data_IF_155430014432
#
_entry.id   IF_155430014432
#
_cell.length_a   1.000
_cell.length_b   1.000
_cell.length_c   1.000
_cell.angle_alpha   90.00
_cell.angle_beta   90.00
_cell.angle_gamma   90.00
#
_symmetry.space_group_name_H-M   'P 1'
#
loop_
_entity.id
_entity.type
_entity.pdbx_description
1 polymer ?
#
# COMPACT_ATOMS: atom_id res chain seq x y z
N UNK A 1 0.53 -3.87 -11.80
CA UNK A 1 1.54 -3.39 -12.41
C UNK A 1 0.89 -3.37 -14.02
N UNK A 2 1.22 -2.40 -14.66
CA UNK A 2 0.64 -1.89 -15.91
C UNK A 2 2.41 -1.95 -17.29
N UNK A 3 3.28 -1.36 -16.14
CA UNK A 3 4.15 -2.03 -17.19
C UNK A 3 5.24 -1.03 -16.97
N UNK A 4 6.58 -1.30 -17.57
CA UNK A 4 7.59 -0.65 -17.35
C UNK A 4 8.99 -0.32 -18.33
N UNK A 5 9.43 0.72 -18.56
CA UNK A 5 10.24 1.39 -19.09
C UNK A 5 11.53 1.46 -18.51
N UNK A 6 12.70 1.17 -19.57
CA UNK A 6 14.47 0.84 -18.52
C UNK A 6 14.95 2.23 -19.76
N UNK A 7 14.78 2.87 -20.84
CA UNK A 7 15.66 3.87 -21.83
C UNK A 7 14.58 5.14 -21.92
N UNK A 8 15.23 6.55 -21.77
CA UNK A 8 16.65 6.82 -21.27
C UNK A 8 16.28 6.23 -19.44
N UNK A 9 15.31 6.31 -18.86
CA UNK A 9 15.09 6.04 -17.23
C UNK A 9 14.48 5.24 -16.90
N UNK A 10 14.47 4.45 -15.85
CA UNK A 10 13.96 3.34 -15.29
C UNK A 10 12.29 4.20 -14.71
N UNK A 11 11.65 3.88 -15.60
CA UNK A 11 10.19 4.27 -14.84
C UNK A 11 9.24 2.16 -14.68
N UNK A 12 8.52 2.78 -13.99
CA UNK A 12 7.69 1.93 -13.27
C UNK A 12 6.29 2.37 -13.82
N UNK A 13 5.21 1.75 -14.20
CA UNK A 13 3.56 2.02 -14.28
C UNK A 13 2.89 1.79 -13.58
N UNK A 14 2.03 2.07 -12.74
CA UNK A 14 1.12 1.39 -11.55
C UNK A 14 0.01 2.11 -11.68
N UNK A 15 -1.46 1.52 -11.10
CA UNK A 15 -2.39 2.40 -11.62
C UNK A 15 -2.34 3.61 -10.37
N UNK A 16 -3.09 4.41 -10.49
CA UNK A 16 -3.22 6.08 -9.80
C UNK A 16 -3.71 6.05 -8.71
N UNK A 17 -3.37 5.67 -7.13
CA UNK A 17 -4.33 5.90 -6.51
C UNK A 17 -4.45 6.95 -5.69
N UNK A 18 -5.63 7.53 -5.82
CA UNK A 18 -5.87 8.97 -5.96
C UNK A 18 -5.97 9.39 -4.29
N UNK A 19 -5.80 8.32 -3.10
CA UNK A 19 -6.11 8.87 -1.88
C UNK A 19 -4.50 9.01 -1.52
N UNK A 20 -3.56 8.91 -2.51
CA UNK A 20 -1.95 8.64 -1.82
C UNK A 20 -1.81 7.37 -1.05
N UNK A 21 -0.69 7.63 0.10
CA UNK A 21 -0.34 6.22 0.86
C UNK A 21 -1.10 6.65 2.50
N UNK A 22 -1.42 5.70 3.02
CA UNK A 22 -2.33 5.51 3.83
C UNK A 22 -1.30 6.35 5.56
N UNK A 23 0.29 6.31 4.99
CA UNK A 23 0.37 7.47 6.35
C UNK A 23 0.21 8.94 5.75
N UNK A 24 -0.11 9.57 4.74
CA UNK A 24 -0.52 10.65 4.83
C UNK A 24 -1.76 10.97 5.34
N UNK A 25 -2.81 9.68 4.76
CA UNK A 25 -4.05 10.03 5.17
C UNK A 25 -4.35 9.48 6.27
N UNK A 26 -3.99 8.95 7.30
CA UNK A 26 -3.72 8.76 8.85
C UNK A 26 -3.80 9.99 9.96
N UNK A 27 -2.18 10.89 8.78
CA UNK A 27 -1.80 12.20 9.02
C UNK A 27 -2.66 13.71 9.18
N UNK A 28 -3.63 13.42 8.24
CA UNK A 28 -4.80 14.39 7.57
C UNK A 28 -5.73 14.13 8.58
N UNK A 29 -6.22 13.40 9.18
CA UNK A 29 -7.53 12.77 9.68
C UNK A 29 -7.49 13.32 11.45
N UNK A 30 -5.95 13.52 11.57
CA UNK A 30 -5.41 14.41 13.12
C UNK A 30 -6.54 15.29 13.61
N UNK A 31 -6.68 15.55 14.88
CA UNK A 31 -6.36 14.57 16.43
C UNK A 31 -7.83 13.74 15.79
N UNK A 32 -8.44 13.32 14.97
CA UNK A 32 -9.74 12.04 15.04
C UNK A 32 -9.02 10.71 14.44
N UNK A 33 -9.10 9.53 14.75
CA UNK A 33 -9.06 8.56 14.08
C UNK A 33 -9.70 8.41 13.55
N UNK A 34 -8.72 7.17 13.04
CA UNK A 34 -9.74 6.02 11.91
C UNK A 34 -11.07 5.24 12.68
N UNK A 35 -12.13 5.45 11.95
CA UNK A 35 -13.18 4.56 12.62
C UNK A 35 -12.67 2.71 12.39
N UNK A 36 -13.24 2.46 13.34
CA UNK A 36 -12.71 0.76 13.54
C UNK A 36 -13.08 -0.05 12.79
N UNK A 37 -14.06 0.29 11.69
CA UNK A 37 -14.39 -1.06 10.88
C UNK A 37 -13.66 -0.69 10.00
N UNK A 38 -13.14 0.78 9.32
CA UNK A 38 -12.40 0.92 8.42
C UNK A 38 -10.94 0.62 8.61
N UNK A 39 -10.36 0.57 10.06
CA UNK A 39 -9.37 0.36 10.32
C UNK A 39 -9.05 -1.18 10.28
N UNK A 40 -10.08 -2.31 10.74
CA UNK A 40 -10.27 -3.08 10.35
C UNK A 40 -10.50 -3.58 9.24
N UNK A 41 -11.11 -3.19 8.17
CA UNK A 41 -10.76 -3.33 6.83
C UNK A 41 -9.25 -3.22 6.00
N UNK A 42 -8.94 -2.26 6.48
CA UNK A 42 -7.73 -1.86 5.89
C UNK A 42 -6.62 -2.98 6.30
N UNK A 43 -6.67 -3.32 7.74
CA UNK A 43 -5.62 -4.40 8.74
C UNK A 43 -5.52 -5.46 7.63
N UNK A 44 -7.46 -6.23 7.02
CA UNK A 44 -7.23 -7.40 6.32
C UNK A 44 -6.85 -7.18 5.10
N UNK A 45 -6.93 -6.31 4.39
CA UNK A 45 -6.14 -6.25 2.88
C UNK A 45 -4.95 -6.44 2.96
N UNK A 46 -4.30 -5.62 3.68
CA UNK A 46 -2.73 -5.41 4.71
C UNK A 46 -2.43 -7.14 4.75
N UNK A 47 -2.91 -7.41 5.36
CA UNK A 47 -2.82 -9.22 5.79
C UNK A 47 -2.93 -9.95 4.49
N UNK A 48 -4.21 -10.18 3.68
CA UNK A 48 -4.02 -11.01 2.75
C UNK A 48 -2.81 -10.26 1.65
N UNK A 49 -2.57 -9.59 1.53
CA UNK A 49 -1.49 -8.89 0.37
C UNK A 49 -0.19 -9.58 0.75
N UNK A 50 0.34 -9.45 2.34
CA UNK A 50 1.26 -10.15 3.03
C UNK A 50 0.72 -11.73 2.86
N UNK A 51 0.31 -12.56 3.13
CA UNK A 51 -0.30 -13.76 2.97
C UNK A 51 -0.19 -14.17 1.65
N UNK A 52 -0.51 -13.30 0.57
CA UNK A 52 0.20 -13.36 -1.13
C UNK A 52 1.63 -13.73 -1.37
N UNK A 53 1.91 -12.73 -0.90
CA UNK A 53 3.56 -12.65 -0.88
C UNK A 53 4.43 -13.29 -0.06
N UNK A 54 4.26 -13.73 0.81
CA UNK A 54 4.83 -14.59 2.28
C UNK A 54 4.59 -16.64 1.07
N UNK A 55 3.44 -16.39 0.84
CA UNK A 55 3.03 -18.16 0.45
C UNK A 55 4.03 -18.29 -1.46
N UNK A 56 4.28 -17.06 -1.44
CA UNK A 56 5.37 -17.24 -2.58
C UNK A 56 6.69 -17.19 -2.18
N UNK A 57 7.32 -16.83 -1.16
CA UNK A 57 8.37 -16.64 -0.62
C UNK A 57 8.94 -15.59 -0.61
N UNK A 58 8.16 -14.33 -1.19
CA UNK A 58 8.70 -12.68 -1.09
C UNK A 58 9.02 -11.82 0.29
N UNK A 59 9.80 -11.55 0.90
CA UNK A 59 9.82 -10.90 1.80
C UNK A 59 9.37 -8.96 1.27
N UNK A 60 8.45 -8.90 2.13
CA UNK A 60 8.44 -7.40 1.25
C UNK A 60 9.61 -6.07 1.84
N UNK A 61 9.78 -6.12 2.98
CA UNK A 61 11.12 -5.72 3.56
C UNK A 61 11.06 -3.67 3.86
N UNK A 62 9.58 -3.81 3.67
CA UNK A 62 9.87 -2.12 3.80
C UNK A 62 8.47 -1.85 4.42
N UNK A 63 7.55 -2.59 4.82
CA UNK A 63 6.22 -2.39 5.34
C UNK A 63 6.53 -1.66 6.43
N UNK A 64 5.21 -0.68 5.87
CA UNK A 64 4.55 0.82 6.60
C UNK A 64 3.69 1.10 6.61
N UNK A 65 2.56 1.32 7.82
CA UNK A 65 1.44 2.73 7.35
C UNK A 65 2.35 3.93 6.59
#
# INVERSE_FOLDING_TARGET
FIGACKEPVMVVVTELLLGGSLRKYLLNMRPRCLDMQVAVSFALDIAQAMECLHSHGIIHRDLKP
#
